data_IF_847758988494
#
_entry.id   IF_847758988494
#
_cell.length_a   1.000
_cell.length_b   1.000
_cell.length_c   1.000
_cell.angle_alpha   90.00
_cell.angle_beta   90.00
_cell.angle_gamma   90.00
#
_symmetry.space_group_name_H-M   'P 1'
#
loop_
_entity.id
_entity.type
_entity.pdbx_description
1 polymer ?
#
# COMPACT_ATOMS: atom_id res chain seq x y z
N UNK A 1 -53.25 -17.79 -20.17
CA UNK A 1 -53.63 -16.57 -19.85
C UNK A 1 -53.54 -16.40 -18.19
N UNK A 2 -52.50 -16.11 -17.91
CA UNK A 2 -52.12 -15.02 -17.13
C UNK A 2 -52.90 -15.05 -15.69
N UNK A 3 -52.12 -15.07 -14.72
CA UNK A 3 -51.32 -13.84 -14.42
C UNK A 3 -50.19 -14.05 -13.25
N UNK A 4 -48.68 -13.50 -13.29
CA UNK A 4 -47.95 -13.04 -12.81
C UNK A 4 -48.36 -11.88 -12.54
N UNK A 5 -47.41 -11.82 -11.00
CA UNK A 5 -47.17 -10.57 -10.14
C UNK A 5 -47.68 -10.29 -9.18
N UNK A 6 -46.20 -10.16 -8.37
CA UNK A 6 -46.30 -9.28 -6.80
C UNK A 6 -45.22 -9.87 -5.80
N UNK A 7 -44.19 -9.40 -5.01
CA UNK A 7 -43.22 -8.43 -5.99
C UNK A 7 -42.52 -8.36 -4.75
N UNK A 8 -41.16 -8.23 -5.50
CA UNK A 8 -40.01 -8.05 -4.65
C UNK A 8 -40.17 -7.22 -3.18
N UNK A 9 -39.40 -7.96 -1.89
CA UNK A 9 -39.63 -7.21 -0.22
C UNK A 9 -38.01 -7.37 -0.31
N UNK A 10 -37.11 -6.46 -1.12
CA UNK A 10 -36.16 -5.76 -0.09
C UNK A 10 -35.03 -6.97 0.09
N UNK A 11 -34.13 -7.63 -0.98
CA UNK A 11 -32.85 -7.55 -1.55
C UNK A 11 -32.05 -6.17 -1.07
N UNK A 12 -31.74 -5.71 -0.07
CA UNK A 12 -30.61 -4.95 0.33
C UNK A 12 -29.71 -4.78 -0.95
N UNK A 13 -29.20 -4.07 -1.07
CA UNK A 13 -28.16 -3.85 -1.91
C UNK A 13 -26.65 -4.21 -1.57
N UNK A 14 -26.06 -5.05 -1.70
CA UNK A 14 -24.44 -5.71 -1.78
C UNK A 14 -24.41 -6.31 -0.15
N UNK A 15 -25.40 -7.53 -0.04
CA UNK A 15 -25.42 -8.39 1.03
C UNK A 15 -25.74 -8.00 2.21
N UNK A 16 -26.28 -7.12 2.59
CA UNK A 16 -27.64 -6.86 3.35
C UNK A 16 -27.91 -7.00 3.38
N UNK A 17 -28.78 -7.85 4.02
CA UNK A 17 -30.48 -8.37 4.23
C UNK A 17 -31.17 -7.82 4.97
N UNK A 18 -32.18 -8.23 5.06
CA UNK A 18 -33.10 -7.04 6.26
C UNK A 18 -33.43 -7.89 7.52
N UNK A 19 -31.70 -9.00 8.08
CA UNK A 19 -31.83 -9.20 8.94
C UNK A 19 -30.14 -8.34 9.28
N UNK A 20 -30.33 -7.38 8.94
CA UNK A 20 -28.60 -6.59 8.94
C UNK A 20 -29.87 -5.27 9.65
N UNK A 21 -29.85 -5.45 11.40
CA UNK A 21 -30.09 -4.57 11.80
C UNK A 21 -29.32 -3.64 13.02
N UNK A 22 -29.73 -1.83 12.45
CA UNK A 22 -28.83 -1.26 13.60
C UNK A 22 -28.55 -1.61 14.96
N UNK A 23 -27.98 -1.69 15.59
CA UNK A 23 -27.44 -2.05 16.58
C UNK A 23 -28.11 -0.71 18.21
N UNK A 24 -28.15 -0.08 17.27
CA UNK A 24 -28.61 1.74 18.10
C UNK A 24 -28.10 1.85 19.30
N UNK A 25 -26.47 0.98 19.81
CA UNK A 25 -25.65 0.90 20.51
C UNK A 25 -25.13 2.78 21.06
N UNK A 26 -25.37 3.14 22.28
CA UNK A 26 -25.02 4.47 22.71
C UNK A 26 -23.50 3.85 22.28
N UNK A 27 -22.70 4.58 22.39
CA UNK A 27 -21.27 5.20 22.22
C UNK A 27 -20.62 4.38 23.74
N UNK A 28 -21.30 4.27 24.47
CA UNK A 28 -20.90 3.31 25.97
C UNK A 28 -21.29 2.05 25.70
N UNK A 29 -22.38 1.44 25.53
CA UNK A 29 -22.73 0.47 24.95
C UNK A 29 -21.95 -0.37 23.85
N UNK A 30 -21.54 0.68 22.73
CA UNK A 30 -20.83 -0.46 21.89
C UNK A 30 -19.55 -0.36 22.51
N UNK A 31 -18.72 0.18 23.07
CA UNK A 31 -17.87 -0.09 23.79
C UNK A 31 -17.55 -1.05 25.01
N UNK A 32 -18.72 -1.49 25.34
CA UNK A 32 -18.96 -2.43 26.57
C UNK A 32 -18.87 -3.63 25.37
N UNK A 33 -20.04 -4.06 24.70
CA UNK A 33 -20.23 -4.58 23.66
C UNK A 33 -18.53 -5.38 22.94
N UNK A 34 -17.72 -4.27 22.80
CA UNK A 34 -16.72 -4.59 22.69
C UNK A 34 -15.59 -4.77 23.39
N UNK A 35 -15.58 -5.11 24.51
CA UNK A 35 -15.13 -4.76 25.82
C UNK A 35 -14.17 -5.95 25.69
N UNK A 36 -15.02 -7.22 25.29
CA UNK A 36 -14.55 -8.72 25.24
C UNK A 36 -13.11 -8.90 23.98
N UNK A 37 -13.57 -8.20 23.33
CA UNK A 37 -12.43 -8.25 21.78
C UNK A 37 -11.28 -7.85 22.45
N UNK A 38 -11.55 -6.79 23.09
CA UNK A 38 -10.39 -5.79 23.59
C UNK A 38 -9.75 -6.49 24.56
N UNK A 39 -10.44 -7.23 25.53
CA UNK A 39 -9.55 -7.76 26.42
C UNK A 39 -8.96 -9.19 25.42
N UNK A 40 -9.15 -9.93 24.59
CA UNK A 40 -8.28 -10.91 23.78
C UNK A 40 -7.72 -10.45 22.70
N UNK A 41 -7.88 -9.58 22.27
CA UNK A 41 -6.75 -8.38 21.24
C UNK A 41 -6.10 -7.24 22.04
N UNK A 42 -5.77 -7.50 23.28
CA UNK A 42 -4.90 -6.49 23.91
C UNK A 42 -3.76 -6.38 23.09
N UNK A 43 -3.21 -5.09 22.85
CA UNK A 43 -2.12 -5.29 22.09
C UNK A 43 -0.42 -5.65 22.96
N UNK A 44 -0.93 -5.81 24.25
CA UNK A 44 -0.27 -6.05 25.13
C UNK A 44 -0.11 -8.22 25.06
N UNK A 45 -1.32 -8.73 24.66
CA UNK A 45 -1.90 -10.21 24.29
C UNK A 45 -0.93 -10.76 23.06
N UNK A 46 -0.48 -9.74 22.23
CA UNK A 46 0.26 -10.05 20.80
C UNK A 46 1.52 -10.01 21.99
N UNK A 47 1.84 -11.04 22.01
CA UNK A 47 3.38 -11.38 23.15
C UNK A 47 4.23 -12.00 22.22
N UNK A 48 4.89 -11.47 21.29
CA UNK A 48 5.53 -11.97 19.92
C UNK A 48 6.40 -12.73 20.55
N UNK A 49 6.76 -12.55 22.48
CA UNK A 49 8.35 -13.00 22.67
C UNK A 49 8.98 -11.83 22.56
N UNK A 50 9.74 -11.81 21.41
CA UNK A 50 10.91 -10.76 21.04
C UNK A 50 10.21 -9.52 20.06
N UNK A 51 10.83 -8.24 20.41
CA UNK A 51 10.59 -7.25 19.33
C UNK A 51 10.45 -8.07 17.84
N UNK A 52 9.46 -7.60 17.05
CA UNK A 52 9.80 -8.10 15.90
C UNK A 52 11.12 -7.79 14.76
N UNK A 53 11.75 -8.15 14.32
CA UNK A 53 12.94 -7.72 13.90
C UNK A 53 12.32 -6.67 12.29
N UNK A 54 13.29 -5.15 12.70
CA UNK A 54 12.74 -4.32 11.83
C UNK A 54 13.57 -4.80 10.26
N UNK A 55 12.86 -4.99 9.24
CA UNK A 55 13.75 -4.97 8.15
C UNK A 55 14.52 -4.05 7.43
N UNK A 56 13.87 -2.21 8.10
CA UNK A 56 14.81 -1.37 7.31
C UNK A 56 16.56 -1.19 8.08
N UNK A 57 16.29 -1.75 9.37
CA UNK A 57 17.55 -2.05 9.89
C UNK A 57 18.82 -2.99 8.92
N UNK A 58 18.66 -3.57 8.57
CA UNK A 58 18.93 -4.67 7.29
C UNK A 58 19.33 -4.04 5.57
N UNK A 59 17.73 -3.31 5.45
CA UNK A 59 18.21 -2.51 4.62
C UNK A 59 19.25 -1.10 5.04
N UNK A 60 19.21 -0.53 5.85
CA UNK A 60 20.34 0.34 6.46
C UNK A 60 22.12 -0.01 5.72
N UNK A 61 22.32 -1.37 6.40
CA UNK A 61 23.32 -2.03 6.09
C UNK A 61 23.85 -2.12 4.66
N UNK A 62 22.91 -2.71 3.93
CA UNK A 62 23.13 -3.18 2.56
C UNK A 62 23.23 -1.89 1.87
N UNK A 63 22.78 -0.97 1.94
CA UNK A 63 22.80 0.41 1.35
C UNK A 63 24.36 0.97 2.00
N UNK A 64 24.82 0.92 2.99
CA UNK A 64 25.88 1.81 3.44
C UNK A 64 27.15 0.49 2.82
N UNK A 65 26.74 -0.92 2.15
CA UNK A 65 27.65 -1.84 1.35
C UNK A 65 27.59 -1.31 0.10
N UNK A 66 26.48 -0.39 -0.25
CA UNK A 66 26.54 0.16 -1.78
C UNK A 66 25.61 -1.36 -2.64
N UNK A 67 25.13 -2.13 -1.98
CA UNK A 67 24.39 -2.98 -2.70
C UNK A 67 22.95 -2.80 -3.21
N UNK A 68 22.44 -2.05 -2.53
CA UNK A 68 21.10 -1.24 -2.57
C UNK A 68 21.31 0.38 -2.81
N UNK A 69 19.73 0.89 -3.33
CA UNK A 69 19.68 2.08 -2.97
C UNK A 69 18.39 2.01 -1.80
N UNK A 70 17.85 3.03 -0.69
CA UNK A 70 16.77 3.22 -0.01
C UNK A 70 15.92 4.29 -0.72
N UNK A 71 15.00 4.24 -1.46
CA UNK A 71 14.12 5.08 -1.26
C UNK A 71 13.57 5.60 0.07
N UNK A 72 13.82 6.65 0.57
CA UNK A 72 13.29 7.39 1.82
C UNK A 72 12.18 8.24 1.79
N UNK A 73 11.30 8.12 2.72
CA UNK A 73 10.55 9.37 3.33
C UNK A 73 11.10 10.66 3.71
N UNK A 74 11.13 11.46 3.06
CA UNK A 74 11.75 12.85 3.36
C UNK A 74 10.54 13.64 3.90
N UNK A 75 10.97 14.61 4.76
CA UNK A 75 9.68 15.73 5.19
C UNK A 75 9.31 16.31 4.24
N UNK A 76 9.84 16.51 2.78
CA UNK A 76 8.87 16.49 1.81
C UNK A 76 7.74 15.89 1.42
N UNK A 77 7.80 14.54 1.92
CA UNK A 77 6.34 14.13 2.02
C UNK A 77 5.26 14.43 3.19
N UNK A 78 5.57 15.02 3.97
CA UNK A 78 5.00 15.12 4.98
C UNK A 78 4.85 13.99 6.04
N UNK A 79 5.59 12.77 6.40
CA UNK A 79 4.99 11.76 6.80
C UNK A 79 4.50 12.17 8.25
N UNK A 80 2.90 11.18 8.46
CA UNK A 80 2.62 11.16 9.88
C UNK A 80 3.35 9.89 10.15
N UNK A 81 3.95 9.89 12.11
CA UNK A 81 4.26 8.52 12.19
C UNK A 81 3.11 7.89 13.04
N UNK A 82 3.45 6.30 12.85
CA UNK A 82 2.26 5.52 13.57
C UNK A 82 3.11 4.59 14.47
N UNK A 83 2.46 3.93 15.64
CA UNK A 83 2.98 2.89 15.96
C UNK A 83 2.62 1.80 15.62
N UNK A 84 3.62 0.64 15.13
CA UNK A 84 2.82 -0.67 14.48
C UNK A 84 2.70 -1.16 15.46
N UNK A 85 1.58 -2.71 15.53
CA UNK A 85 1.31 -3.58 15.88
C UNK A 85 2.98 -4.08 16.93
N UNK A 86 3.85 -4.22 15.84
CA UNK A 86 4.90 -4.82 16.06
C UNK A 86 6.14 -3.90 16.84
N UNK A 87 5.49 -2.89 17.38
CA UNK A 87 6.31 -1.98 18.56
C UNK A 87 7.19 -1.08 17.80
N UNK A 88 7.57 -0.45 16.52
CA UNK A 88 8.31 0.25 15.65
C UNK A 88 7.60 1.01 15.12
N UNK A 89 7.77 2.44 15.03
CA UNK A 89 7.17 3.45 14.48
C UNK A 89 7.16 3.32 12.49
N UNK A 90 6.19 3.46 12.12
CA UNK A 90 6.43 3.22 10.79
C UNK A 90 6.20 5.03 9.90
N UNK A 91 6.75 5.52 8.75
CA UNK A 91 6.67 6.68 8.52
C UNK A 91 5.53 6.61 7.26
N UNK A 92 4.34 7.58 7.74
CA UNK A 92 3.14 7.87 6.38
C UNK A 92 3.49 8.65 5.88
N UNK A 93 3.57 8.70 3.90
CA UNK A 93 3.91 10.24 3.61
C UNK A 93 2.21 10.28 3.41
N UNK A 94 2.08 11.44 3.24
CA UNK A 94 1.08 12.43 2.98
C UNK A 94 1.14 13.53 2.21
N UNK A 95 1.87 13.37 1.30
CA UNK A 95 2.13 13.83 -0.34
C UNK A 95 3.00 13.37 -0.86
N UNK A 96 3.44 14.10 -2.15
CA UNK A 96 4.43 13.15 -3.21
C UNK A 96 4.44 11.89 -3.45
N UNK A 97 2.76 11.41 -3.98
CA UNK A 97 2.70 9.94 -3.94
C UNK A 97 2.48 9.40 -5.40
N UNK A 98 3.68 8.12 -5.54
CA UNK A 98 3.17 7.31 -6.52
C UNK A 98 2.14 6.68 -6.34
N UNK A 99 1.09 6.67 -7.24
CA UNK A 99 -0.36 5.53 -7.47
C UNK A 99 0.04 4.34 -8.14
N UNK A 100 1.00 3.38 -7.37
CA UNK A 100 0.87 1.89 -7.80
C UNK A 100 -0.62 1.20 -8.19
N UNK A 101 -0.88 1.32 -9.04
CA UNK A 101 -1.95 0.49 -10.01
C UNK A 101 -2.63 -1.18 -9.90
N UNK A 102 -3.29 -1.62 -9.59
CA UNK A 102 -3.21 -2.57 -9.50
C UNK A 102 -4.31 -3.27 -10.62
N UNK A 103 -4.25 -4.33 -11.61
CA UNK A 103 -5.01 -4.60 -13.05
C UNK A 103 -6.33 -5.14 -12.15
N UNK A 104 -6.66 -5.51 -10.85
CA UNK A 104 -7.72 -6.19 -10.73
C UNK A 104 -8.87 -5.03 -10.59
N UNK A 105 -8.04 -4.44 -9.60
CA UNK A 105 -9.08 -2.85 -8.94
C UNK A 105 -9.22 -1.91 -10.07
N UNK A 106 -8.09 -1.17 -11.02
CA UNK A 106 -8.09 -0.50 -11.75
C UNK A 106 -8.79 -1.01 -13.29
N UNK A 107 -8.91 -2.15 -13.55
CA UNK A 107 -9.67 -2.90 -14.40
C UNK A 107 -10.93 -3.14 -13.87
N UNK A 108 -11.36 -3.46 -12.92
CA UNK A 108 -13.01 -3.94 -13.14
C UNK A 108 -13.51 -3.01 -11.88
N UNK A 109 -12.61 -2.44 -11.06
CA UNK A 109 -13.24 -1.77 -10.04
C UNK A 109 -12.88 -0.24 -9.70
N UNK A 110 -12.58 0.13 -10.91
CA UNK A 110 -12.42 1.76 -11.23
C UNK A 110 -12.97 2.42 -10.44
N UNK A 111 -13.89 2.80 -9.57
CA UNK A 111 -14.32 4.10 -8.75
C UNK A 111 -13.52 3.69 -7.00
N UNK A 112 -12.26 2.77 -6.72
CA UNK A 112 -11.68 2.38 -6.16
C UNK A 112 -10.53 3.46 -6.37
N UNK A 113 -9.96 3.59 -7.12
CA UNK A 113 -8.84 4.42 -7.43
C UNK A 113 -9.17 5.55 -7.71
N UNK A 114 -10.65 5.85 -8.34
CA UNK A 114 -11.10 7.23 -8.52
C UNK A 114 -11.37 7.98 -7.42
N UNK A 115 -11.66 7.39 -6.14
CA UNK A 115 -11.94 8.10 -5.20
C UNK A 115 -10.79 8.36 -4.37
N UNK A 116 -9.38 7.38 -4.35
CA UNK A 116 -8.76 7.97 -3.68
C UNK A 116 -7.71 9.42 -4.45
N UNK A 117 -7.72 9.56 -5.56
CA UNK A 117 -7.70 10.27 -6.28
C UNK A 117 -8.19 11.74 -6.22
N UNK A 118 -9.86 11.54 -5.71
CA UNK A 118 -10.68 12.28 -5.56
C UNK A 118 -10.56 13.33 -4.21
N UNK A 119 -10.40 12.22 -3.13
CA UNK A 119 -9.59 12.71 -1.98
C UNK A 119 -8.20 13.83 -2.10
N UNK A 120 -7.40 13.03 -2.74
CA UNK A 120 -6.41 14.52 -3.37
C UNK A 120 -6.59 15.54 -3.95
N UNK A 121 -7.33 15.31 -4.92
CA UNK A 121 -7.80 16.57 -5.70
C UNK A 121 -9.16 17.96 -4.52
N UNK A 122 -9.92 16.81 -3.87
CA UNK A 122 -10.22 17.57 -2.83
C UNK A 122 -9.65 18.58 -1.36
N UNK A 123 -8.49 17.65 -1.17
CA UNK A 123 -7.39 18.45 -0.67
C UNK A 123 -6.84 19.14 -1.31
N UNK A 124 -6.61 19.53 -2.66
CA UNK A 124 -5.93 20.65 -3.50
C UNK A 124 -4.67 20.01 -3.61
N UNK A 125 -4.54 18.57 -3.69
CA UNK A 125 -3.22 18.18 -4.14
C UNK A 125 -3.27 18.50 -5.71
N UNK A 126 -1.54 18.96 -6.33
CA UNK A 126 -1.69 19.26 -7.20
C UNK A 126 -0.93 18.21 -8.14
N UNK A 127 -1.53 17.19 -9.39
CA UNK A 127 -1.31 16.20 -10.07
C UNK A 127 -0.14 16.42 -10.36
N UNK A 128 0.68 15.68 -10.56
CA UNK A 128 2.56 15.71 -11.29
C UNK A 128 3.24 16.65 -10.45
N UNK A 129 3.06 16.59 -9.53
CA UNK A 129 3.75 17.55 -8.28
C UNK A 129 3.20 17.08 -6.64
N UNK A 130 2.17 16.63 -6.37
CA UNK A 130 1.57 16.16 -4.50
C UNK A 130 1.83 14.56 -4.73
N UNK A 131 0.65 14.09 -6.28
CA UNK A 131 0.64 12.79 -6.85
C UNK A 131 0.63 12.49 -8.35
N UNK A 132 1.14 11.42 -8.57
CA UNK A 132 1.47 11.18 -10.07
C UNK A 132 0.39 9.88 -10.06
N UNK A 133 -0.18 10.01 -11.09
CA UNK A 133 -0.85 9.14 -11.77
C UNK A 133 -0.59 8.24 -12.98
N UNK A 134 0.53 7.24 -12.55
CA UNK A 134 1.76 6.83 -13.51
C UNK A 134 0.94 5.78 -14.40
N UNK A 135 1.77 6.30 -16.03
CA UNK A 135 1.08 5.34 -16.76
C UNK A 135 2.40 4.23 -17.46
N UNK A 136 3.23 4.55 -16.66
CA UNK A 136 4.14 3.54 -16.84
C UNK A 136 4.87 2.79 -15.94
N UNK A 137 3.66 2.45 -15.10
CA UNK A 137 3.94 1.30 -14.60
C UNK A 137 3.38 -0.27 -15.11
N UNK A 138 3.71 -1.32 -14.41
CA UNK A 138 3.43 -2.52 -14.91
C UNK A 138 2.41 -3.24 -13.16
N UNK A 139 1.52 -4.56 -14.23
CA UNK A 139 1.07 -4.79 -12.68
C UNK A 139 2.32 -5.84 -11.72
N UNK A 140 1.42 -6.04 -10.49
CA UNK A 140 2.53 -6.09 -9.49
C UNK A 140 2.81 -8.06 -9.56
N UNK A 141 1.57 -8.62 -10.38
CA UNK A 141 1.50 -10.40 -10.99
C UNK A 141 1.12 -10.98 -9.84
N UNK A 142 0.96 -10.12 -8.78
CA UNK A 142 0.45 -11.09 -7.18
C UNK A 142 -0.72 -11.36 -7.39
N UNK A 143 -1.06 -11.83 -8.39
CA UNK A 143 -2.19 -12.49 -8.27
C UNK A 143 -1.96 -14.53 -8.47
N UNK A 144 -2.59 -15.22 -7.34
CA UNK A 144 -2.17 -16.73 -6.88
C UNK A 144 -1.56 -17.41 -7.73
N UNK A 145 -1.86 -17.06 -8.80
CA UNK A 145 -1.21 -17.68 -10.22
C UNK A 145 -0.15 -17.46 -10.31
N UNK A 146 0.76 -16.49 -10.24
CA UNK A 146 1.97 -16.66 -10.45
C UNK A 146 2.80 -16.70 -9.01
N UNK A 147 2.30 -16.65 -7.95
CA UNK A 147 3.18 -16.70 -6.03
C UNK A 147 2.81 -17.93 -5.78
N UNK A 148 1.72 -18.88 -6.59
CA UNK A 148 1.26 -20.52 -6.01
C UNK A 148 1.57 -21.85 -6.77
N UNK A 149 2.16 -21.34 -7.97
CA UNK A 149 3.10 -22.56 -8.68
C UNK A 149 3.66 -22.25 -10.02
N UNK A 150 3.08 -21.13 -10.86
CA UNK A 150 3.62 -21.47 -11.90
C UNK A 150 4.14 -19.83 -12.85
N UNK A 151 4.39 -19.26 -11.72
CA UNK A 151 5.62 -18.01 -11.44
C UNK A 151 7.08 -18.68 -11.02
N UNK A 152 8.29 -18.17 -10.79
CA UNK A 152 9.05 -18.10 -9.88
C UNK A 152 9.44 -16.84 -9.39
N UNK A 153 9.87 -17.23 -7.85
CA UNK A 153 10.33 -15.60 -6.86
C UNK A 153 11.54 -14.94 -7.85
N UNK A 154 11.64 -15.01 -8.76
CA UNK A 154 12.78 -14.11 -9.60
C UNK A 154 12.03 -12.76 -10.28
N UNK A 155 11.44 -13.57 -11.07
CA UNK A 155 10.78 -12.96 -11.69
C UNK A 155 9.30 -12.08 -11.34
N UNK A 156 8.85 -12.29 -10.23
CA UNK A 156 8.08 -11.32 -9.58
C UNK A 156 8.78 -10.44 -8.95
N UNK A 157 10.37 -11.02 -8.25
CA UNK A 157 11.24 -9.83 -7.41
C UNK A 157 11.23 -8.87 -8.96
N UNK A 158 11.64 -9.17 -9.99
CA UNK A 158 11.98 -8.37 -11.04
C UNK A 158 10.88 -7.15 -11.30
N UNK A 159 9.62 -7.91 -11.63
CA UNK A 159 8.71 -7.13 -11.91
C UNK A 159 8.37 -6.29 -11.20
N UNK A 160 8.44 -6.35 -9.89
CA UNK A 160 8.20 -5.76 -8.42
C UNK A 160 9.68 -4.44 -8.10
N UNK A 161 10.60 -4.48 -8.62
CA UNK A 161 11.86 -4.09 -9.01
C UNK A 161 11.74 -2.84 -9.53
N UNK A 162 11.44 -3.40 -10.72
CA UNK A 162 11.00 -2.84 -12.27
C UNK A 162 9.94 -1.30 -11.72
N UNK A 163 8.77 -1.48 -10.65
CA UNK A 163 8.11 -0.27 -10.64
C UNK A 163 8.64 0.66 -9.39
N UNK A 164 9.22 0.02 -8.34
CA UNK A 164 10.31 0.85 -7.27
C UNK A 164 11.10 1.35 -8.27
N UNK A 165 11.91 0.94 -9.45
CA UNK A 165 12.62 1.80 -10.01
C UNK A 165 11.96 2.78 -10.79
N UNK A 166 10.81 2.48 -11.68
CA UNK A 166 9.60 3.95 -12.00
C UNK A 166 9.24 4.95 -11.24
N UNK A 167 8.64 4.69 -9.86
CA UNK A 167 8.37 5.37 -8.77
C UNK A 167 9.50 6.43 -8.30
N UNK A 168 10.64 5.73 -8.21
CA UNK A 168 12.19 6.19 -7.84
C UNK A 168 11.98 7.55 -8.99
N UNK A 169 12.14 7.07 -10.53
CA UNK A 169 12.60 7.92 -10.79
C UNK A 169 11.37 8.58 -12.02
N UNK A 170 10.46 8.70 -11.60
CA UNK A 170 9.09 9.57 -11.88
C UNK A 170 9.28 10.93 -11.96
N UNK A 171 9.46 11.37 -10.80
CA UNK A 171 10.07 12.67 -10.66
C UNK A 171 10.63 13.60 -11.61
N UNK A 172 11.64 12.92 -12.21
CA UNK A 172 12.45 13.19 -13.46
C UNK A 172 11.73 13.54 -14.18
N UNK A 173 10.77 13.26 -14.72
CA UNK A 173 10.45 13.80 -15.97
C UNK A 173 9.15 14.78 -15.85
N UNK A 174 8.89 15.26 -14.40
CA UNK A 174 8.13 16.38 -13.92
C UNK A 174 8.97 17.60 -13.79
N UNK A 175 9.98 17.61 -13.88
CA UNK A 175 11.35 18.46 -13.30
C UNK A 175 11.82 18.54 -11.44
N UNK A 176 11.45 17.18 -11.17
CA UNK A 176 11.81 16.90 -10.03
C UNK A 176 12.84 16.02 -9.61
N UNK A 177 13.63 15.77 -8.33
CA UNK A 177 14.47 15.03 -8.12
C UNK A 177 14.10 13.31 -7.93
N UNK A 178 14.96 12.80 -8.16
CA UNK A 178 15.17 11.15 -8.26
C UNK A 178 14.22 10.92 -6.80
N UNK A 179 13.48 10.16 -6.14
CA UNK A 179 12.70 10.26 -5.16
C UNK A 179 11.58 10.78 -4.94
N UNK A 180 10.88 11.94 -5.87
CA UNK A 180 10.14 12.65 -5.09
C UNK A 180 8.83 12.23 -4.91
N UNK A 181 8.42 11.25 -5.79
CA UNK A 181 7.05 10.56 -5.58
C UNK A 181 7.41 9.28 -4.87
N UNK A 182 6.71 8.72 -3.74
CA UNK A 182 6.65 7.74 -3.21
C UNK A 182 5.79 6.83 -3.22
N UNK A 183 5.94 5.57 -3.12
CA UNK A 183 4.87 5.01 -3.71
C UNK A 183 3.90 4.55 -2.91
N UNK A 184 2.55 4.60 -3.69
CA UNK A 184 1.14 4.07 -2.59
C UNK A 184 0.60 3.26 -3.10
N UNK A 185 0.31 2.36 -2.44
CA UNK A 185 0.27 0.78 -2.98
C UNK A 185 -1.61 0.67 -2.85
N UNK A 186 -2.42 0.42 -3.82
CA UNK A 186 -3.71 0.36 -3.56
C UNK A 186 -4.44 -0.59 -3.27
N UNK A 187 -3.54 -1.95 -4.02
CA UNK A 187 -4.48 -3.32 -3.97
C UNK A 187 -3.51 -4.16 -2.41
N UNK A 188 -4.59 -4.61 -1.84
CA UNK A 188 -3.96 -5.74 -0.92
C UNK A 188 -3.13 -6.87 -1.28
N UNK A 189 -3.63 -7.10 -2.27
CA UNK A 189 -2.66 -8.12 -2.56
C UNK A 189 -1.42 -7.79 -3.09
N UNK A 190 -1.48 -6.64 -3.70
CA UNK A 190 0.16 -5.73 -3.88
C UNK A 190 0.65 -5.32 -3.34
N UNK A 191 0.34 -5.29 -2.12
CA UNK A 191 0.69 -4.72 -0.93
C UNK A 191 1.60 -6.09 0.12
N UNK A 192 0.49 -7.19 0.05
CA UNK A 192 0.99 -8.20 0.75
C UNK A 192 2.31 -8.98 0.10
N UNK A 193 2.30 -9.01 -1.04
CA UNK A 193 3.20 -9.51 -1.88
C UNK A 193 4.58 -8.66 -2.24
N UNK A 194 4.15 -7.73 -2.03
CA UNK A 194 5.48 -6.54 -2.38
C UNK A 194 6.44 -6.19 -0.65
N UNK A 195 6.13 -6.85 0.50
CA UNK A 195 6.28 -6.58 1.71
C UNK A 195 7.19 -7.94 1.70
N UNK A 196 6.72 -9.27 1.37
CA UNK A 196 7.02 -10.68 1.28
C UNK A 196 8.50 -10.58 0.23
N UNK A 197 8.26 -10.00 -0.62
CA UNK A 197 9.30 -9.63 -1.31
C UNK A 197 10.05 -9.19 -0.95
N UNK A 198 10.01 -7.83 -0.62
CA UNK A 198 11.16 -7.22 -0.40
C UNK A 198 11.67 -7.73 0.94
N UNK A 199 11.40 -8.55 1.84
CA UNK A 199 12.16 -9.18 3.01
C UNK A 199 12.84 -10.24 1.82
N UNK A 200 12.90 -10.85 1.29
CA UNK A 200 13.51 -12.01 0.71
C UNK A 200 14.47 -10.97 -0.15
N UNK A 201 14.17 -10.16 -0.94
CA UNK A 201 15.07 -9.31 -1.07
C UNK A 201 16.11 -8.65 -0.28
N UNK A 202 16.09 -8.43 1.05
CA UNK A 202 16.82 -7.90 2.23
C UNK A 202 17.82 -9.35 2.57
N UNK A 203 16.81 -10.51 2.73
CA UNK A 203 17.57 -11.55 3.43
C UNK A 203 18.33 -12.36 2.33
N UNK A 204 18.06 -12.18 1.19
CA UNK A 204 18.30 -13.39 0.30
C UNK A 204 19.59 -12.40 -1.03
N UNK A 205 20.82 -12.27 -0.68
CA UNK A 205 21.47 -11.89 -1.90
C UNK A 205 21.73 -13.03 -3.16
N UNK A 206 21.46 -13.88 -2.61
CA UNK A 206 21.57 -14.60 -4.05
C UNK A 206 20.31 -14.54 -5.04
N UNK A 207 19.08 -13.83 -4.77
CA UNK A 207 17.79 -13.07 -5.13
C UNK A 207 18.58 -12.28 -5.44
N UNK A 208 18.81 -10.93 -4.47
CA UNK A 208 19.05 -10.18 -5.07
C UNK A 208 19.75 -9.77 -6.65
N UNK A 209 21.11 -10.58 -6.06
CA UNK A 209 22.08 -10.73 -7.18
C UNK A 209 21.34 -11.00 -8.74
N UNK A 210 20.85 -12.01 -8.77
CA UNK A 210 19.88 -12.78 -9.87
C UNK A 210 18.87 -11.32 -10.45
N UNK A 211 18.32 -10.63 -9.52
CA UNK A 211 16.96 -9.86 -9.91
C UNK A 211 17.85 -8.32 -10.16
N UNK A 212 19.28 -7.94 -9.85
CA UNK A 212 19.88 -7.15 -9.98
C UNK A 212 20.51 -7.30 -11.84
N UNK A 213 20.73 -8.57 -11.54
CA UNK A 213 21.13 -8.86 -13.34
C UNK A 213 19.73 -8.87 -14.09
N UNK A 214 18.50 -8.84 -13.90
CA UNK A 214 17.57 -8.81 -14.68
C UNK A 214 17.21 -7.34 -15.03
N UNK A 215 17.08 -6.65 -13.98
CA UNK A 215 17.12 -5.19 -14.10
C UNK A 215 18.12 -4.18 -14.79
N UNK A 216 19.53 -4.44 -14.41
CA UNK A 216 20.22 -4.32 -15.44
C UNK A 216 20.19 -4.52 -16.78
N UNK A 217 19.96 -5.72 -17.66
CA UNK A 217 19.47 -5.66 -18.88
C UNK A 217 18.05 -4.57 -19.31
N UNK A 218 17.49 -4.25 -18.31
CA UNK A 218 16.15 -3.76 -18.86
C UNK A 218 16.63 -2.06 -18.61
N UNK A 219 17.51 -1.59 -17.71
CA UNK A 219 17.59 -0.10 -17.77
C UNK A 219 17.15 -0.15 -16.60
N UNK A 220 16.84 -0.23 -15.48
CA UNK A 220 16.28 -0.16 -14.38
C UNK A 220 16.57 -0.69 -12.86
N UNK A 221 17.87 0.14 -13.29
CA UNK A 221 19.10 0.02 -12.41
C UNK A 221 19.22 1.61 -12.02
N UNK A 222 19.35 2.27 -10.64
CA UNK A 222 20.01 3.24 -10.48
C UNK A 222 21.71 2.96 -9.79
N UNK A 223 22.51 3.55 -10.43
CA UNK A 223 23.51 3.59 -10.48
C UNK A 223 24.43 2.42 -9.90
N UNK A 224 23.66 1.22 -11.15
CA UNK A 224 23.62 0.15 -10.83
C UNK A 224 23.14 -1.04 -9.98
N UNK A 225 22.36 -0.29 -9.04
CA UNK A 225 21.46 -0.65 -7.84
C UNK A 225 19.96 -1.19 -7.67
N UNK A 226 19.35 -1.89 -7.51
CA UNK A 226 18.29 -1.91 -6.83
C UNK A 226 18.00 -0.79 -5.76
N UNK A 227 16.60 -0.08 -6.25
CA UNK A 227 15.71 0.63 -5.24
C UNK A 227 14.63 0.13 -4.34
N UNK A 228 14.87 0.49 -3.52
CA UNK A 228 14.08 -0.19 -2.05
C UNK A 228 13.20 0.41 -1.06
N UNK A 229 11.78 0.78 -1.66
CA UNK A 229 11.30 2.15 0.00
C UNK A 229 11.36 1.05 0.92
N UNK A 230 12.05 2.24 1.72
CA UNK A 230 12.20 2.34 3.16
C UNK A 230 10.36 1.55 3.46
N UNK A 231 9.62 1.84 3.43
CA UNK A 231 7.94 1.49 3.34
C UNK A 231 7.41 0.83 2.52
N UNK A 232 7.12 -0.17 2.93
CA UNK A 232 5.76 -0.28 1.87
C UNK A 232 4.57 0.31 2.41
N UNK A 233 3.71 0.98 1.52
CA UNK A 233 2.59 1.94 2.04
C UNK A 233 1.61 1.34 1.37
N UNK A 234 0.63 1.14 1.58
CA UNK A 234 -1.14 0.92 1.92
C UNK A 234 -2.05 2.01 1.75
N UNK A 235 -2.87 2.20 0.90
CA UNK A 235 -4.08 3.19 0.42
C UNK A 235 -4.30 3.17 1.89
N UNK A 236 -4.85 2.34 2.57
CA UNK A 236 -5.40 2.12 3.70
C UNK A 236 -4.91 2.78 5.13
N UNK A 237 -3.40 2.90 4.83
CA UNK A 237 -2.78 3.59 5.97
C UNK A 237 -2.56 4.72 5.92
N UNK A 238 -2.55 4.98 4.15
CA UNK A 238 -3.05 6.88 3.58
C UNK A 238 -4.32 7.58 4.33
N UNK A 239 -5.40 6.94 4.08
CA UNK A 239 -6.46 7.23 4.53
C UNK A 239 -6.40 7.22 6.45
N UNK A 240 -6.14 6.00 6.80
CA UNK A 240 -6.04 5.73 8.18
C UNK A 240 -5.11 7.64 8.78
N UNK A 241 -3.93 7.74 8.34
CA UNK A 241 -3.31 8.98 8.78
C UNK A 241 -4.12 10.37 8.47
N UNK A 242 -4.48 10.40 7.51
CA UNK A 242 -5.90 11.34 6.68
C UNK A 242 -6.98 11.50 7.34
N UNK A 243 -7.66 10.62 8.14
CA UNK A 243 -8.91 10.41 8.55
C UNK A 243 -9.33 11.90 9.31
N UNK A 244 -8.43 12.37 10.24
CA UNK A 244 -9.22 13.72 10.96
C UNK A 244 -9.02 15.13 9.63
N UNK A 245 -8.14 15.00 8.50
CA UNK A 245 -8.43 15.59 7.95
C UNK A 245 -9.67 15.55 6.83
N UNK A 246 -9.89 14.12 6.56
CA UNK A 246 -11.18 14.20 5.91
C UNK A 246 -12.35 14.25 6.89
N UNK A 247 -12.36 14.11 7.70
CA UNK A 247 -13.52 14.57 8.38
C UNK A 247 -13.54 15.79 9.04
N UNK A 248 -12.48 16.74 9.03
CA UNK A 248 -12.85 17.91 9.37
C UNK A 248 -13.12 18.97 7.87
N UNK A 249 -11.83 18.72 6.98
CA UNK A 249 -11.98 19.62 5.55
C UNK A 249 -13.16 19.08 4.34
N UNK A 250 -13.61 17.73 4.71
CA UNK A 250 -14.27 17.15 3.76
C UNK A 250 -15.47 16.62 3.68
N UNK A 251 -15.82 16.72 5.10
CA UNK A 251 -17.31 16.13 5.32
C UNK A 251 -17.77 17.79 5.72
N UNK A 252 -18.51 18.11 4.55
CA UNK A 252 -19.40 19.25 4.97
C UNK A 252 -20.68 18.99 5.10
N UNK A 253 -21.16 19.38 5.96
CA UNK A 253 -22.66 18.90 6.35
C UNK A 253 -23.74 19.86 5.54
#
# INVERSE_FOLDING_TARGET
MSNIVGGNENQGVAGHGSFFQQTNLSGAEAATATEWVRKHVDKRTVDLGERMDDIRDHMWELEKDGQIIVHRITDAHKPIEVQTLFGWTKKVPTTQLWHHKSCGQCGNIPGYPTSLLWFMNKFDFVPGKDYLDETDQTSCTAWNYHGSGIGNVESLAAVFMRNFHQAYISGKQHGMEAGHFFPLVHCGTSFGNYKEIRKYLVESAELRERVTKILGKLGRLVDGKLVIPEEIIHYSEWVHVMRNRIASELQTV
#
